data_IF_554108100780
#
_entry.id   IF_554108100780
#
_cell.length_a   1.000
_cell.length_b   1.000
_cell.length_c   1.000
_cell.angle_alpha   90.00
_cell.angle_beta   90.00
_cell.angle_gamma   90.00
#
_symmetry.space_group_name_H-M   'P 1'
#
loop_
_entity.id
_entity.type
_entity.pdbx_description
1 polymer ?
#
# COMPACT_ATOMS: atom_id res chain seq x y z
N UNK A 1 11.82 -3.87 7.71
CA UNK A 1 10.86 -3.80 6.45
C UNK A 1 10.05 -3.16 6.00
N UNK A 2 9.72 -2.90 5.04
CA UNK A 2 8.66 -1.94 4.54
C UNK A 2 7.60 -1.99 4.42
N UNK A 3 6.25 -2.16 5.30
CA UNK A 3 4.74 -2.49 4.92
C UNK A 3 4.03 -1.47 5.07
N UNK A 4 2.61 -2.04 4.84
CA UNK A 4 1.65 -1.10 5.11
C UNK A 4 1.36 -1.08 6.77
N UNK A 5 1.35 0.34 7.24
CA UNK A 5 1.37 0.64 8.73
C UNK A 5 0.12 -0.26 9.23
N UNK A 6 0.59 -0.43 10.64
CA UNK A 6 -0.70 -1.56 10.95
C UNK A 6 -1.75 -0.44 11.25
N UNK A 7 -2.45 -1.26 10.95
CA UNK A 7 -4.38 -0.24 11.30
C UNK A 7 -5.03 0.58 9.97
N UNK A 8 -3.69 0.03 8.96
CA UNK A 8 -4.31 1.14 7.89
C UNK A 8 -5.07 0.10 6.94
N UNK A 9 -6.26 0.62 6.60
CA UNK A 9 -6.99 -0.62 5.30
C UNK A 9 -7.04 0.45 3.75
N UNK A 10 -6.36 0.60 2.91
CA UNK A 10 -5.95 0.97 1.93
C UNK A 10 -7.22 1.20 1.64
N UNK A 11 -7.50 -0.28 1.13
CA UNK A 11 -9.16 0.41 0.18
C UNK A 11 -10.09 0.48 0.94
N UNK A 12 -10.01 0.38 2.46
CA UNK A 12 -11.26 1.71 3.11
C UNK A 12 -10.52 3.04 2.79
N UNK A 13 -9.63 3.13 2.80
CA UNK A 13 -9.06 4.82 2.32
C UNK A 13 -9.81 5.23 1.31
N UNK A 14 -9.27 4.33 0.05
CA UNK A 14 -9.43 4.47 -1.66
C UNK A 14 -11.10 4.11 -1.44
N UNK A 15 -12.16 3.51 -0.89
CA UNK A 15 -13.35 3.69 -1.16
C UNK A 15 -14.46 4.34 -0.82
N UNK A 16 -13.27 5.17 0.63
CA UNK A 16 -13.92 6.40 1.54
C UNK A 16 -14.06 7.97 0.26
N UNK A 17 -13.04 7.60 -0.75
CA UNK A 17 -12.00 8.74 -1.68
C UNK A 17 -13.61 8.40 -2.91
N UNK A 18 -14.04 7.32 -3.05
CA UNK A 18 -15.38 6.91 -4.25
C UNK A 18 -14.02 6.48 -5.03
N UNK A 19 -13.46 5.44 -4.32
CA UNK A 19 -12.72 4.50 -5.07
C UNK A 19 -12.76 3.26 -4.70
N UNK A 20 -14.05 2.62 -4.85
CA UNK A 20 -14.31 1.25 -4.25
C UNK A 20 -13.31 0.13 -5.11
N UNK A 21 -13.27 -0.72 -4.43
CA UNK A 21 -12.95 -2.38 -6.12
C UNK A 21 -13.56 -2.40 -6.53
N UNK A 22 -15.06 -1.89 -7.09
CA UNK A 22 -15.71 -2.39 -8.07
C UNK A 22 -15.36 -1.29 -9.07
N UNK A 23 -15.23 -0.16 -8.82
CA UNK A 23 -14.83 0.78 -9.34
C UNK A 23 -13.13 1.47 -9.89
N UNK A 24 -12.13 0.37 -8.95
CA UNK A 24 -11.13 0.19 -9.10
C UNK A 24 -11.06 -0.60 -10.73
N UNK A 25 -11.36 -1.54 -10.47
CA UNK A 25 -11.58 -2.63 -11.76
C UNK A 25 -12.02 -2.17 -12.70
N UNK A 26 -13.34 -1.79 -12.08
CA UNK A 26 -14.16 -0.77 -13.70
C UNK A 26 -13.69 0.31 -14.86
N UNK A 27 -12.66 0.93 -13.92
CA UNK A 27 -11.92 1.87 -14.96
C UNK A 27 -10.54 1.40 -15.11
N UNK A 28 -10.26 0.68 -14.48
CA UNK A 28 -8.93 -0.42 -15.02
C UNK A 28 -7.48 0.15 -14.25
N UNK A 29 -8.10 1.29 -13.26
CA UNK A 29 -6.55 1.47 -12.33
C UNK A 29 -6.06 0.83 -11.80
N UNK A 30 -6.99 -0.73 -11.15
CA UNK A 30 -5.91 -1.33 -10.64
C UNK A 30 -6.94 -2.47 -10.67
N UNK A 31 -5.29 -3.99 -11.27
CA UNK A 31 -6.40 -5.24 -12.06
C UNK A 31 -7.04 -6.07 -10.67
N UNK A 32 -6.89 -7.22 -10.58
CA UNK A 32 -7.59 -7.79 -9.56
C UNK A 32 -6.45 -8.34 -8.54
N UNK A 33 -5.07 -8.42 -9.09
CA UNK A 33 -3.84 -9.05 -8.61
C UNK A 33 -3.66 -8.07 -7.66
N UNK A 34 -3.25 -6.68 -7.44
CA UNK A 34 -2.99 -5.25 -6.80
C UNK A 34 -4.14 -5.77 -5.64
N UNK A 35 -5.64 -5.43 -6.23
CA UNK A 35 -6.85 -5.52 -5.33
C UNK A 35 -6.44 -6.32 -4.46
N UNK A 36 -5.93 -7.49 -4.54
CA UNK A 36 -6.32 -8.91 -3.69
C UNK A 36 -4.97 -8.63 -2.78
N UNK A 37 -3.84 -7.87 -3.30
CA UNK A 37 -2.56 -7.85 -2.26
C UNK A 37 -3.01 -6.48 -1.65
N UNK A 38 -3.82 -5.68 -2.19
CA UNK A 38 -4.48 -4.93 -0.72
C UNK A 38 -5.17 -5.58 0.04
N UNK A 39 -6.10 -5.84 -0.09
CA UNK A 39 -6.92 -6.96 0.71
C UNK A 39 -5.99 -7.84 1.79
N UNK A 40 -4.87 -8.04 1.06
CA UNK A 40 -3.73 -9.42 2.32
C UNK A 40 -3.04 -7.98 2.70
N UNK A 41 -2.67 -7.27 2.77
CA UNK A 41 -2.29 -5.88 3.29
C UNK A 41 -1.26 -6.02 3.15
N UNK A 42 -0.79 -6.32 1.87
CA UNK A 42 0.76 -6.44 0.90
C UNK A 42 0.78 -5.05 0.47
N UNK A 43 2.05 -4.85 0.31
CA UNK A 43 2.50 -3.52 -0.04
C UNK A 43 2.46 -3.58 -1.79
N UNK A 44 1.85 -2.47 -2.03
CA UNK A 44 1.41 -2.79 -3.96
C UNK A 44 2.59 -2.22 -4.45
N UNK A 45 3.26 -1.45 -5.55
CA UNK A 45 4.12 -0.98 -6.36
C UNK A 45 4.14 0.65 -6.10
N UNK A 46 5.25 0.89 -6.12
CA UNK A 46 5.74 2.80 -5.56
C UNK A 46 4.76 3.36 -7.01
N UNK A 47 4.09 3.01 -8.23
CA UNK A 47 3.11 3.85 -8.72
C UNK A 47 2.00 3.70 -8.40
N UNK A 48 1.49 2.42 -7.95
CA UNK A 48 -0.10 2.41 -7.38
C UNK A 48 0.25 2.98 -6.02
N UNK A 49 1.16 3.14 -5.17
CA UNK A 49 1.37 3.95 -4.01
C UNK A 49 1.19 5.52 -4.33
N UNK A 50 1.89 5.89 -5.40
CA UNK A 50 1.90 7.32 -5.88
C UNK A 50 0.50 7.28 -6.29
N UNK A 51 -0.14 7.10 -7.20
CA UNK A 51 -1.92 6.75 -7.40
C UNK A 51 -2.74 6.99 -5.40
N UNK A 52 -2.28 6.37 -4.91
CA UNK A 52 -2.95 6.24 -3.67
C UNK A 52 -2.66 7.40 -2.82
N UNK A 53 -1.90 7.98 -2.98
CA UNK A 53 -1.25 8.94 -2.23
C UNK A 53 -2.14 10.47 -3.17
N UNK A 54 -2.12 10.68 -4.22
CA UNK A 54 -2.90 11.57 -5.40
C UNK A 54 -4.14 11.30 -4.96
N UNK A 55 -4.69 10.40 -4.71
CA UNK A 55 -6.57 10.63 -4.54
C UNK A 55 -7.02 10.62 -3.21
N UNK A 56 -6.28 10.03 -2.17
CA UNK A 56 -6.34 10.27 -1.01
C UNK A 56 -6.08 11.81 -0.32
N UNK A 57 -4.79 12.22 -0.85
CA UNK A 57 -4.47 13.29 -0.24
C UNK A 57 -3.70 13.20 0.82
N UNK A 58 -2.57 11.94 1.44
CA UNK A 58 -2.27 11.12 2.45
C UNK A 58 -0.89 10.59 2.04
N UNK A 59 -0.38 11.61 2.77
CA UNK A 59 1.57 11.11 2.49
C UNK A 59 1.75 9.98 2.75
N UNK A 60 3.00 9.66 1.80
CA UNK A 60 3.29 7.88 1.99
C UNK A 60 3.57 7.67 3.39
N UNK A 61 3.86 8.43 4.02
CA UNK A 61 4.40 8.18 5.83
C UNK A 61 3.45 8.21 6.77
N UNK A 62 2.06 8.05 6.02
CA UNK A 62 0.64 7.58 6.61
C UNK A 62 -0.07 6.07 6.50
N UNK A 63 0.90 5.90 5.35
CA UNK A 63 0.79 4.69 4.39
C UNK A 63 1.51 3.46 4.83
N UNK A 64 2.40 3.79 4.80
CA UNK A 64 3.26 2.39 4.81
C UNK A 64 4.92 3.40 5.84
N UNK A 65 5.39 1.97 6.50
CA UNK A 65 6.11 2.39 7.51
C UNK A 65 7.09 1.22 7.18
N UNK A 66 8.43 1.45 8.04
CA UNK A 66 9.40 0.98 8.10
C UNK A 66 9.19 0.16 9.68
N UNK A 67 9.01 -1.73 9.86
CA UNK A 67 9.40 -2.12 11.08
C UNK A 67 10.56 -2.96 11.04
N UNK A 68 11.21 -2.91 12.06
CA UNK A 68 12.40 -3.61 12.53
C UNK A 68 12.39 -4.94 13.12
N UNK A 69 12.71 -5.80 12.43
CA UNK A 69 11.76 -7.04 12.41
C UNK A 69 13.05 -8.03 13.48
N UNK A 70 14.04 -7.18 13.89
CA UNK A 70 15.12 -8.15 14.53
C UNK A 70 15.97 -9.23 13.93
N UNK A 71 16.01 -9.10 12.62
CA UNK A 71 16.21 -10.12 11.98
C UNK A 71 18.01 -9.48 11.81
N UNK A 72 18.60 -10.31 11.96
CA UNK A 72 20.35 -10.22 11.62
C UNK A 72 20.51 -9.22 10.52
N UNK A 73 21.06 -8.10 10.56
CA UNK A 73 21.78 -6.97 9.83
C UNK A 73 22.72 -7.35 8.76
N UNK A 74 23.15 -8.22 9.49
CA UNK A 74 24.51 -8.19 8.17
C UNK A 74 24.78 -8.28 7.09
N UNK A 75 23.93 -8.76 6.33
CA UNK A 75 23.41 -8.69 4.98
C UNK A 75 23.05 -6.85 4.46
N UNK A 76 22.83 -6.46 5.29
CA UNK A 76 22.62 -5.24 4.62
C UNK A 76 23.76 -4.27 4.89
N UNK A 77 24.74 -4.29 5.74
CA UNK A 77 26.08 -3.44 6.61
C UNK A 77 27.18 -4.22 6.24
N UNK A 78 27.51 -4.92 5.12
CA UNK A 78 28.26 -5.70 4.78
C UNK A 78 28.86 -4.66 4.14
N UNK A 79 28.47 -4.00 3.24
CA UNK A 79 29.01 -3.00 2.51
C UNK A 79 29.54 -2.05 2.70
#
# INVERSE_FOLDING_TARGET
MIKIRDGVNILEILAACGFTSYELRRQGIFGERTIQKLRRGELPSWRELDFICAVTARDIGELIEYKYTGVDMGGYHQD
#
